data_IF_895830973544
#
_entry.id   IF_895830973544
#
_cell.length_a   1.000
_cell.length_b   1.000
_cell.length_c   1.000
_cell.angle_alpha   90.00
_cell.angle_beta   90.00
_cell.angle_gamma   90.00
#
_symmetry.space_group_name_H-M   'P 1'
#
loop_
_entity.id
_entity.type
_entity.pdbx_description
1 polymer ?
#
# COMPACT_ATOMS: atom_id res chain seq x y z
N UNK A 1 15.74 0.82 0.30
CA UNK A 1 14.22 -0.62 -0.35
C UNK A 1 13.13 -0.52 1.16
N UNK A 2 13.71 0.08 2.01
CA UNK A 2 12.44 0.31 3.14
C UNK A 2 11.49 1.34 2.78
N UNK A 3 11.89 2.48 2.18
CA UNK A 3 10.91 3.29 1.70
C UNK A 3 10.10 2.91 0.64
N UNK A 4 10.73 1.86 -0.26
CA UNK A 4 9.46 1.55 -1.41
C UNK A 4 8.69 0.51 -0.67
N UNK A 5 9.21 -0.01 0.60
CA UNK A 5 8.29 -1.40 1.18
C UNK A 5 7.09 -0.24 1.85
N UNK A 6 6.95 0.95 2.43
CA UNK A 6 6.35 1.65 3.57
C UNK A 6 5.82 2.14 2.10
N UNK A 7 5.72 3.09 1.45
CA UNK A 7 5.51 3.57 0.03
C UNK A 7 3.83 2.29 -0.36
N UNK A 8 4.36 1.32 -0.59
CA UNK A 8 3.40 -0.23 -0.93
C UNK A 8 2.06 -0.25 -0.19
N UNK A 9 2.49 -0.09 1.01
CA UNK A 9 1.04 -0.44 2.27
C UNK A 9 0.75 0.91 2.55
N UNK A 10 1.23 1.79 2.33
CA UNK A 10 0.81 2.81 2.87
C UNK A 10 -0.42 3.98 2.41
N UNK A 11 -0.84 3.52 1.22
CA UNK A 11 -1.43 3.86 -0.23
C UNK A 11 -1.80 5.10 -0.35
N UNK A 12 -0.59 6.18 -0.36
CA UNK A 12 -0.72 7.54 -0.27
C UNK A 12 -1.04 8.21 1.58
N UNK A 13 -0.65 7.39 2.19
CA UNK A 13 -0.84 7.41 3.66
C UNK A 13 -2.49 7.29 4.05
N UNK A 14 -3.37 6.34 3.24
CA UNK A 14 -4.42 5.81 3.75
C UNK A 14 -4.07 5.12 4.83
N UNK A 15 -3.03 4.34 4.93
CA UNK A 15 -2.73 2.83 6.25
C UNK A 15 -1.76 3.77 6.70
N UNK A 16 -2.27 4.68 7.94
CA UNK A 16 -1.42 5.02 8.99
C UNK A 16 -0.55 3.93 9.95
N UNK A 17 -1.57 2.57 10.71
CA UNK A 17 -1.24 2.17 11.51
C UNK A 17 -0.47 0.82 11.16
N UNK A 18 0.42 0.10 11.10
CA UNK A 18 1.09 -1.33 10.47
C UNK A 18 1.70 -2.59 11.67
N UNK A 19 1.50 -3.47 11.70
CA UNK A 19 2.45 -4.24 12.17
C UNK A 19 3.13 -4.57 11.51
N UNK A 20 4.48 -4.37 11.60
CA UNK A 20 5.66 -5.33 10.99
C UNK A 20 6.42 -6.40 11.65
N UNK A 21 6.62 -7.24 10.88
CA UNK A 21 6.60 -8.71 11.04
C UNK A 21 8.12 -9.17 10.30
N UNK A 22 9.15 -9.03 11.13
CA UNK A 22 10.34 -9.61 10.66
C UNK A 22 10.89 -11.13 10.95
N UNK A 23 11.24 -11.77 10.18
CA UNK A 23 11.96 -13.38 10.58
C UNK A 23 13.19 -13.01 10.75
N UNK A 24 14.12 -12.21 10.38
CA UNK A 24 15.37 -11.64 10.04
C UNK A 24 15.81 -11.74 8.84
N UNK A 25 15.54 -12.08 7.71
CA UNK A 25 15.59 -12.49 6.04
C UNK A 25 14.60 -11.81 4.98
N UNK A 26 13.62 -11.29 5.94
CA UNK A 26 12.39 -10.53 5.31
C UNK A 26 11.30 -10.04 6.03
N UNK A 27 10.78 -8.91 5.29
CA UNK A 27 10.25 -7.88 6.63
C UNK A 27 8.23 -7.81 5.90
N UNK A 28 7.98 -8.30 6.36
CA UNK A 28 6.06 -8.27 5.81
C UNK A 28 5.10 -7.05 6.81
N UNK A 29 4.06 -7.00 6.66
CA UNK A 29 2.94 -6.09 7.02
C UNK A 29 1.55 -6.61 6.37
N UNK A 30 0.90 -7.06 7.06
CA UNK A 30 -1.07 -6.46 6.66
C UNK A 30 -1.70 -5.35 7.09
N UNK A 31 -2.29 -5.05 5.98
CA UNK A 31 -2.46 -3.73 6.36
C UNK A 31 -4.16 -4.00 6.13
N UNK A 32 -4.71 -2.95 6.45
CA UNK A 32 -6.36 -2.76 6.03
C UNK A 32 -7.05 -0.79 6.51
N UNK A 33 -7.14 -0.67 5.50
CA UNK A 33 -7.89 0.75 5.40
C UNK A 33 -8.98 1.30 6.31
N UNK A 34 -8.83 2.21 7.11
CA UNK A 34 -9.98 2.66 7.53
C UNK A 34 -11.20 2.66 7.36
N UNK A 35 -11.49 2.75 6.46
CA UNK A 35 -13.05 2.50 6.00
C UNK A 35 -13.65 0.56 5.71
N UNK A 36 -12.33 -0.05 6.13
CA UNK A 36 -12.32 -1.24 5.68
C UNK A 36 -12.83 -2.25 4.34
N UNK A 37 -12.33 -1.26 3.17
CA UNK A 37 -12.48 -1.30 1.74
C UNK A 37 -11.29 -1.89 1.08
N UNK A 38 -10.28 -2.34 1.83
CA UNK A 38 -8.50 -2.60 1.01
C UNK A 38 -8.20 -3.32 2.28
N UNK A 39 -7.86 -4.20 2.00
CA UNK A 39 -7.34 -5.47 2.98
C UNK A 39 -5.99 -6.03 1.93
N UNK A 40 -4.49 -5.88 2.36
CA UNK A 40 -3.16 -6.14 1.80
C UNK A 40 -2.36 -6.94 2.81
N UNK A 41 -1.10 -7.50 1.72
CA UNK A 41 -0.17 -7.54 2.38
C UNK A 41 1.02 -7.42 1.75
N UNK A 42 2.16 -6.80 1.94
CA UNK A 42 3.14 -6.65 1.57
C UNK A 42 4.31 -7.60 2.28
N UNK A 43 5.58 -7.45 1.53
CA UNK A 43 6.55 -8.47 1.26
C UNK A 43 7.42 -7.90 0.85
N UNK A 44 8.69 -7.68 1.74
CA UNK A 44 10.03 -7.22 0.95
C UNK A 44 11.11 -8.54 1.69
N UNK A 45 11.22 -9.48 0.59
CA UNK A 45 12.56 -10.29 0.39
C UNK A 45 14.28 -9.90 1.05
N UNK A 46 15.11 -10.22 1.30
CA UNK A 46 16.48 -9.97 1.73
C UNK A 46 16.55 -9.00 2.49
N UNK A 47 15.56 -8.55 3.60
CA UNK A 47 15.71 -7.89 4.86
C UNK A 47 16.34 -8.22 5.36
N UNK A 48 17.86 -7.52 6.09
CA UNK A 48 18.78 -7.98 7.27
C UNK A 48 18.56 -6.79 8.25
N UNK A 49 17.73 -5.47 7.79
CA UNK A 49 17.93 -4.50 8.66
C UNK A 49 17.47 -4.38 10.30
N UNK A 50 16.69 -5.50 10.54
CA UNK A 50 15.77 -5.84 11.72
C UNK A 50 15.61 -6.99 11.90
N UNK A 51 16.34 -7.58 12.90
CA UNK A 51 16.57 -8.98 13.86
C UNK A 51 15.05 -9.31 13.68
N UNK A 52 14.42 -10.92 13.60
CA UNK A 52 13.38 -11.46 14.01
C UNK A 52 12.30 -10.96 15.29
N UNK A 53 11.25 -10.33 15.00
CA UNK A 53 10.50 -9.07 15.53
C UNK A 53 8.80 -8.78 15.21
N UNK A 54 8.51 -8.19 16.11
CA UNK A 54 7.22 -8.00 15.79
C UNK A 54 7.45 -6.27 16.12
N UNK A 55 6.92 -5.24 15.35
CA UNK A 55 6.86 -3.98 15.77
C UNK A 55 5.75 -3.17 15.17
N UNK A 56 5.46 -2.21 16.25
CA UNK A 56 4.01 -1.50 15.93
C UNK A 56 4.55 0.02 15.26
N UNK A 57 3.80 0.07 14.28
CA UNK A 57 4.55 1.43 13.53
C UNK A 57 3.09 2.34 13.45
N UNK A 58 2.73 3.03 14.44
CA UNK A 58 1.48 4.16 14.62
C UNK A 58 1.28 4.99 13.61
N UNK A 59 2.34 5.71 13.25
CA UNK A 59 2.80 6.83 12.09
C UNK A 59 3.38 6.37 11.33
N UNK A 60 2.99 5.66 9.89
CA UNK A 60 3.75 5.59 8.87
C UNK A 60 4.04 6.71 8.30
N UNK A 61 2.80 7.90 8.10
CA UNK A 61 3.66 8.95 7.69
C UNK A 61 4.99 9.81 8.61
N UNK A 62 4.93 9.67 9.24
CA UNK A 62 6.28 10.49 10.32
C UNK A 62 7.33 9.61 10.11
N UNK A 63 7.27 8.24 9.97
CA UNK A 63 8.04 7.32 9.77
C UNK A 63 9.31 7.85 8.33
N UNK A 64 8.19 7.56 7.35
CA UNK A 64 8.54 8.16 6.08
C UNK A 64 9.90 9.44 6.24
N UNK A 65 8.74 10.16 6.66
CA UNK A 65 9.31 11.25 6.95
C UNK A 65 10.67 11.69 7.42
N UNK A 66 10.60 10.79 8.71
CA UNK A 66 11.88 10.23 9.42
C UNK A 66 13.27 9.69 8.53
N UNK A 67 12.86 9.07 7.62
CA UNK A 67 13.74 8.17 6.71
C UNK A 67 13.68 8.88 5.80
N UNK A 68 13.42 9.91 5.20
CA UNK A 68 13.47 10.70 4.03
C UNK A 68 14.78 11.84 4.19
N UNK A 69 15.04 12.32 5.57
CA UNK A 69 16.05 13.07 5.56
C UNK A 69 17.59 12.15 6.05
N UNK A 70 17.75 10.74 5.71
CA UNK A 70 18.54 10.02 5.93
C UNK A 70 18.99 9.77 4.56
N UNK A 71 20.55 9.24 4.23
CA UNK A 71 20.87 8.73 3.10
C UNK A 71 20.58 7.58 2.89
N UNK A 72 20.93 6.58 1.86
CA UNK A 72 20.31 5.67 1.17
C UNK A 72 21.59 4.12 2.59
N UNK A 73 22.02 4.57 3.02
CA UNK A 73 23.26 4.14 3.78
C UNK A 73 22.65 3.87 5.22
N UNK A 74 21.68 3.64 5.70
CA UNK A 74 21.54 3.73 6.85
C UNK A 74 21.33 1.87 7.41
N UNK A 75 21.94 2.50 9.02
CA UNK A 75 22.00 1.30 9.92
C UNK A 75 20.57 1.01 10.79
N UNK A 76 20.07 0.22 11.19
CA UNK A 76 18.79 0.34 12.12
C UNK A 76 19.28 -0.34 13.44
N UNK A 77 18.81 0.22 14.24
CA UNK A 77 18.87 -0.73 15.85
C UNK A 77 17.36 -0.77 16.18
N UNK A 78 17.30 -1.81 17.31
CA UNK A 78 16.14 -2.09 17.97
C UNK A 78 16.45 -1.70 19.96
N UNK A 79 15.87 -0.56 19.59
CA UNK A 79 15.53 -0.31 21.60
C UNK A 79 14.46 -1.34 21.81
N UNK A 80 14.94 -1.69 23.11
CA UNK A 80 13.59 -2.59 23.62
C UNK A 80 13.48 -1.79 24.96
N UNK A 81 12.58 -2.28 25.95
CA UNK A 81 12.43 -2.37 27.24
C UNK A 81 11.63 -3.31 27.71
N UNK A 82 12.35 -4.60 28.76
CA UNK A 82 11.53 -5.46 29.05
C UNK A 82 11.57 -6.32 27.73
N UNK A 83 10.64 -6.91 27.50
CA UNK A 83 10.36 -7.73 26.34
C UNK A 83 9.24 -6.92 25.36
N UNK A 84 9.48 -5.59 25.43
CA UNK A 84 8.55 -4.66 24.30
C UNK A 84 10.06 -4.11 23.39
N UNK A 85 9.79 -4.03 22.23
CA UNK A 85 10.40 -2.70 21.37
C UNK A 85 9.64 -1.68 21.62
N UNK A 86 10.50 -0.74 21.95
CA UNK A 86 10.47 0.63 21.90
C UNK A 86 10.48 1.56 20.95
N UNK A 87 11.81 1.26 20.35
CA UNK A 87 12.20 2.78 19.08
C UNK A 87 12.90 1.65 17.93
N UNK A 88 12.97 2.44 16.97
CA UNK A 88 13.95 2.37 16.00
C UNK A 88 14.58 3.52 16.03
N UNK A 89 16.54 3.00 16.14
CA UNK A 89 17.22 4.12 16.08
C UNK A 89 17.76 3.99 14.81
N UNK A 90 17.69 4.64 13.61
CA UNK A 90 18.68 4.98 12.50
C UNK A 90 19.54 5.77 12.31
N UNK A 91 20.36 5.43 12.31
CA UNK A 91 22.39 5.84 11.45
C UNK A 91 22.40 6.15 10.33
N UNK A 92 21.93 7.68 9.65
CA UNK A 92 23.12 7.54 8.25
C UNK A 92 24.66 7.05 8.71
N UNK A 93 25.14 5.83 7.71
CA UNK A 93 26.62 5.98 8.02
C UNK A 93 27.50 6.84 7.75
N UNK A 94 26.67 7.51 6.09
CA UNK A 94 27.42 8.76 5.19
C UNK A 94 27.84 9.91 5.99
N UNK A 95 27.06 10.49 6.73
CA UNK A 95 26.56 11.90 7.23
C UNK A 95 26.35 11.84 8.81
N UNK A 96 26.47 10.43 9.72
CA UNK A 96 26.33 10.74 11.10
C UNK A 96 25.37 11.43 11.29
N UNK A 97 24.22 11.44 10.24
CA UNK A 97 22.80 11.94 10.94
C UNK A 97 22.14 10.68 12.30
N UNK A 98 21.58 10.81 12.95
CA UNK A 98 20.97 9.85 13.66
C UNK A 98 19.33 10.30 13.80
N UNK A 99 17.83 9.55 13.29
CA UNK A 99 17.00 9.86 13.47
C UNK A 99 16.80 8.30 14.36
N UNK A 100 15.44 8.86 15.30
CA UNK A 100 14.78 8.10 16.33
C UNK A 100 12.88 7.95 15.96
N UNK A 101 12.80 6.96 15.78
CA UNK A 101 11.31 6.11 15.76
C UNK A 101 10.70 5.68 16.35
N UNK A 102 9.63 5.64 17.52
CA UNK A 102 9.09 5.56 18.48
C UNK A 102 7.80 4.37 18.10
N UNK A 103 7.97 3.13 18.65
CA UNK A 103 7.19 1.98 18.18
C UNK A 103 5.68 2.55 19.30
N UNK A 104 5.16 1.99 18.69
CA UNK A 104 3.69 1.71 19.51
C UNK A 104 3.62 0.15 20.18
N UNK A 105 2.82 0.09 21.22
CA UNK A 105 2.18 -1.44 21.61
C UNK A 105 1.59 -1.90 20.33
N UNK A 106 1.66 -3.41 20.65
CA UNK A 106 1.04 -3.95 19.12
C UNK A 106 -0.29 -4.25 19.64
N UNK A 107 -0.84 -4.15 20.65
CA UNK A 107 -2.44 -3.94 21.01
C UNK A 107 -3.33 -2.91 20.76
N UNK A 108 -2.49 -1.56 20.68
CA UNK A 108 -2.95 -0.92 19.70
C UNK A 108 -3.06 -0.35 17.99
N UNK A 109 -1.97 -1.33 17.64
CA UNK A 109 -2.37 -1.78 16.47
C UNK A 109 -3.13 -2.33 15.95
N UNK A 110 -3.82 -2.25 14.24
CA UNK A 110 -5.13 -2.84 14.19
C UNK A 110 -4.77 -3.61 13.13
N UNK A 111 -5.37 -5.00 13.61
CA UNK A 111 -5.27 -6.70 13.34
C UNK A 111 -5.99 -6.78 12.10
N UNK A 112 -5.51 -6.51 10.79
CA UNK A 112 -6.21 -7.41 9.45
C UNK A 112 -7.16 -8.34 9.51
N UNK A 113 -7.86 -8.84 9.19
CA UNK A 113 -8.64 -10.31 8.89
C UNK A 113 -7.40 -11.01 8.39
N UNK A 114 -8.00 -12.70 8.22
CA UNK A 114 -7.19 -13.28 7.54
C UNK A 114 -7.40 -13.10 6.15
N UNK A 115 -6.42 -12.95 5.34
CA UNK A 115 -7.00 -13.08 3.42
C UNK A 115 -7.45 -13.98 3.40
N UNK A 116 -8.88 -13.89 2.82
CA UNK A 116 -9.55 -15.43 2.59
C UNK A 116 -9.15 -15.44 1.13
N UNK A 117 -9.09 -16.82 0.59
CA UNK A 117 -9.04 -17.02 -0.69
C UNK A 117 -9.77 -16.37 -2.12
N UNK A 118 -9.32 -15.89 -2.83
CA UNK A 118 -10.13 -14.86 -3.76
C UNK A 118 -10.96 -16.25 -4.36
N UNK A 119 -12.24 -16.02 -4.74
CA UNK A 119 -13.45 -16.82 -5.65
C UNK A 119 -11.75 -17.34 -6.76
N UNK A 120 -12.37 -18.62 -7.56
CA UNK A 120 -12.03 -19.51 -8.37
C UNK A 120 -12.04 -18.49 -9.52
N UNK A 121 -13.25 -17.98 -9.40
CA UNK A 121 -14.00 -17.87 -11.11
C UNK A 121 -14.42 -16.07 -10.56
N UNK A 122 -14.34 -15.64 -11.83
CA UNK A 122 -14.98 -13.96 -11.53
C UNK A 122 -15.68 -13.66 -13.15
N UNK A 123 -16.57 -12.90 -13.17
CA UNK A 123 -17.27 -12.40 -13.87
C UNK A 123 -16.59 -11.70 -15.32
N UNK A 124 -15.63 -10.89 -14.95
CA UNK A 124 -14.64 -9.97 -15.35
C UNK A 124 -13.53 -10.37 -14.75
N UNK A 125 -12.22 -10.55 -15.92
CA UNK A 125 -10.68 -10.27 -15.41
C UNK A 125 -10.27 -9.44 -16.28
N UNK A 126 -9.53 -8.26 -16.19
CA UNK A 126 -9.02 -7.56 -16.86
C UNK A 126 -7.45 -7.12 -16.63
N UNK A 127 -6.96 -6.75 -17.58
CA UNK A 127 -5.06 -6.86 -18.03
C UNK A 127 -4.50 -5.14 -17.57
N UNK A 128 -4.29 -5.10 -16.23
CA UNK A 128 -4.00 -3.41 -15.95
C UNK A 128 -2.39 -3.74 -16.58
N UNK A 129 -2.13 -2.65 -16.82
CA UNK A 129 -0.81 -2.32 -17.86
C UNK A 129 -0.25 -0.65 -17.38
N UNK A 130 1.05 -0.19 -17.78
CA UNK A 130 1.36 0.70 -17.42
C UNK A 130 1.26 2.01 -18.05
N UNK A 131 0.20 1.58 -19.18
CA UNK A 131 -0.55 3.06 -19.78
C UNK A 131 -1.79 2.71 -19.06
N UNK A 132 -2.51 1.92 -19.15
CA UNK A 132 -3.94 1.74 -18.19
C UNK A 132 -3.79 2.90 -16.92
N UNK A 133 -2.43 2.14 -16.16
CA UNK A 133 -2.79 3.11 -15.23
C UNK A 133 -2.65 4.62 -14.98
N UNK A 134 -1.80 5.12 -15.57
CA UNK A 134 -0.83 6.41 -16.61
C UNK A 134 -2.39 6.94 -16.95
N UNK A 135 -2.80 6.57 -17.50
CA UNK A 135 -4.72 7.15 -18.65
C UNK A 135 -5.44 7.46 -17.20
N UNK A 136 -5.34 6.15 -16.48
CA UNK A 136 -6.44 6.71 -15.03
C UNK A 136 -5.94 7.28 -14.26
N UNK A 137 -4.84 7.40 -13.94
CA UNK A 137 -4.68 8.54 -12.51
C UNK A 137 -4.89 10.01 -13.62
N UNK A 138 -3.95 10.01 -14.86
CA UNK A 138 -4.52 11.63 -15.32
C UNK A 138 -6.41 11.43 -15.85
N UNK A 139 -6.53 10.79 -16.15
CA UNK A 139 -8.19 10.67 -15.68
C UNK A 139 -8.92 11.50 -14.84
N UNK A 140 -8.61 10.66 -13.79
CA UNK A 140 -9.02 11.21 -12.42
C UNK A 140 -8.77 12.54 -12.08
N UNK A 141 -7.75 12.89 -12.37
CA UNK A 141 -6.98 14.17 -12.36
C UNK A 141 -7.57 15.32 -12.72
N UNK A 142 -8.48 15.16 -14.33
CA UNK A 142 -9.00 16.30 -14.93
C UNK A 142 -10.67 15.82 -14.23
N UNK A 143 -10.64 14.57 -13.90
CA UNK A 143 -12.33 14.75 -13.54
C UNK A 143 -12.35 14.63 -11.78
N UNK A 144 -11.93 15.84 -11.15
CA UNK A 144 -11.53 15.39 -9.61
C UNK A 144 -12.99 15.24 -8.77
N UNK A 145 -14.08 15.85 -9.37
CA UNK A 145 -15.26 15.73 -8.77
C UNK A 145 -16.21 14.06 -8.68
N UNK A 146 -15.34 13.34 -9.29
CA UNK A 146 -15.81 12.02 -10.19
C UNK A 146 -15.40 11.44 -8.52
N UNK A 147 -16.31 10.46 -7.71
CA UNK A 147 -15.84 9.57 -7.09
C UNK A 147 -15.57 8.27 -7.50
N UNK A 148 -15.84 7.42 -8.31
CA UNK A 148 -16.63 6.54 -8.58
C UNK A 148 -15.87 6.35 -10.23
N UNK A 149 -15.67 5.06 -10.51
CA UNK A 149 -15.77 4.63 -12.15
C UNK A 149 -16.24 3.80 -11.94
N UNK A 150 -17.24 2.77 -13.67
CA UNK A 150 -17.78 2.19 -13.94
C UNK A 150 -17.06 1.08 -14.85
N UNK A 151 -17.12 -0.33 -15.12
CA UNK A 151 -16.81 -0.68 -15.69
C UNK A 151 -18.23 -1.03 -16.81
N UNK A 152 -17.96 -0.82 -17.72
CA UNK A 152 -18.96 -1.13 -18.98
C UNK A 152 -18.22 -2.56 -20.36
N UNK A 153 -19.49 -3.27 -20.08
CA UNK A 153 -19.17 -4.01 -21.33
C UNK A 153 -20.48 -3.88 -22.22
N UNK A 154 -20.08 -3.98 -23.50
CA UNK A 154 -20.85 -3.50 -24.51
C UNK A 154 -20.42 -4.19 -25.98
N UNK A 155 -21.36 -4.94 -26.81
CA UNK A 155 -20.41 -5.36 -27.85
C UNK A 155 -19.49 -5.91 -28.16
N UNK A 156 -18.81 -6.88 -26.88
CA UNK A 156 -17.58 -7.82 -27.07
C UNK A 156 -16.47 -6.42 -26.37
N UNK A 157 -16.62 -5.66 -26.06
CA UNK A 157 -15.75 -4.75 -25.47
C UNK A 157 -16.09 -4.08 -23.88
N UNK A 158 -14.76 -4.07 -23.29
CA UNK A 158 -15.08 -3.34 -21.88
C UNK A 158 -14.09 -2.37 -21.57
N UNK A 159 -14.67 -1.66 -21.07
CA UNK A 159 -13.60 0.04 -20.85
C UNK A 159 -14.60 0.45 -19.22
N UNK A 160 -13.33 0.79 -19.16
CA UNK A 160 -13.76 1.62 -17.37
C UNK A 160 -13.68 2.95 -17.57
N UNK A 161 -14.69 3.74 -16.95
CA UNK A 161 -14.87 5.06 -17.34
C UNK A 161 -15.05 5.90 -15.90
N UNK A 162 -14.58 6.57 -16.36
CA UNK A 162 -14.62 8.08 -14.53
C UNK A 162 -15.60 9.24 -14.93
N UNK A 163 -16.43 9.59 -14.26
CA UNK A 163 -17.71 9.99 -14.70
C UNK A 163 -18.74 9.79 -15.41
N UNK A 164 -19.08 8.11 -15.17
CA UNK A 164 -20.18 7.96 -15.41
C UNK A 164 -21.54 8.23 -15.39
N UNK A 165 -22.82 8.77 -15.78
CA UNK A 165 -23.83 9.22 -15.65
C UNK A 165 -24.55 8.76 -16.38
N UNK A 166 -26.12 8.10 -16.09
CA UNK A 166 -27.14 7.98 -16.66
C UNK A 166 -27.14 9.57 -17.67
N UNK A 167 -26.92 10.62 -17.66
CA UNK A 167 -26.85 12.05 -18.15
C UNK A 167 -25.90 12.47 -18.66
N UNK A 168 -25.92 13.56 -19.51
CA UNK A 168 -25.01 14.07 -20.39
C UNK A 168 -23.87 14.92 -19.47
N UNK A 169 -22.65 14.22 -19.05
CA UNK A 169 -21.25 14.26 -18.02
C UNK A 169 -20.31 13.93 -18.86
N UNK A 170 -19.39 15.33 -18.29
CA UNK A 170 -18.04 14.98 -18.81
C UNK A 170 -17.27 13.53 -18.18
N UNK A 171 -17.17 12.53 -19.16
CA UNK A 171 -16.63 11.41 -19.06
C UNK A 171 -15.21 10.99 -19.91
N UNK A 172 -14.08 10.51 -19.15
CA UNK A 172 -13.23 9.42 -19.76
C UNK A 172 -13.44 8.41 -19.98
N UNK A 173 -13.47 7.24 -20.79
CA UNK A 173 -13.43 6.14 -21.50
C UNK A 173 -11.99 5.56 -21.46
N UNK A 174 -11.72 4.46 -21.07
CA UNK A 174 -10.20 3.54 -20.81
C UNK A 174 -11.02 2.54 -21.62
N UNK A 175 -10.63 2.11 -23.22
CA UNK A 175 -10.46 0.76 -23.39
C UNK A 175 -9.76 -0.54 -22.38
N UNK A 176 -10.16 -1.52 -21.97
CA UNK A 176 -9.11 -2.60 -21.70
C UNK A 176 -9.62 -3.84 -22.26
N UNK A 177 -8.25 -4.54 -22.40
CA UNK A 177 -7.80 -5.99 -22.74
C UNK A 177 -8.36 -6.49 -21.71
N UNK A 178 -9.52 -7.42 -22.23
CA UNK A 178 -9.94 -8.93 -21.37
C UNK A 178 -9.68 -10.13 -22.17
N UNK A 179 -9.33 -11.25 -21.22
CA UNK A 179 -9.34 -12.51 -22.07
C UNK A 179 -10.19 -13.34 -22.02
N UNK A 180 -11.29 -13.36 -21.04
CA UNK A 180 -12.72 -13.73 -21.23
C UNK A 180 -13.70 -12.94 -20.55
N UNK A 181 -14.88 -12.75 -20.64
CA UNK A 181 -15.94 -12.41 -19.90
C UNK A 181 -17.50 -12.95 -20.25
N UNK A 182 -18.38 -12.83 -19.32
CA UNK A 182 -19.39 -13.41 -19.91
C UNK A 182 -20.54 -12.19 -19.15
N UNK A 183 -20.91 -11.24 -21.15
CA UNK A 183 -21.95 -10.23 -20.97
C UNK A 183 -23.03 -10.31 -19.77
N UNK A 184 -23.88 -9.86 -18.99
CA UNK A 184 -24.36 -10.19 -17.98
C UNK A 184 -25.33 -8.75 -18.74
#
# INVERSE_FOLDING_TARGET
QLIRYINKYALGGEIKSVKWVSDGTKLSTRFISGDKSVVGSVVVDKFSGVDASELGVYNTPQLLALLSVLSDDVEFKLTSSGDKFISIDMKDTKYNTTSKYMLSDLSVIPTPPALKNLPSEFDLDIKVNSYFINTFIMGKGALTDSESFTIITKDGKVSVVIGYSNVASNRITIPVEVEEYTEI
#
